data_IF_669518447135
#
_entry.id   IF_669518447135
#
_cell.length_a   1.000
_cell.length_b   1.000
_cell.length_c   1.000
_cell.angle_alpha   90.00
_cell.angle_beta   90.00
_cell.angle_gamma   90.00
#
_symmetry.space_group_name_H-M   'P 1'
#
loop_
_entity.id
_entity.type
_entity.pdbx_description
1 polymer ?
#
# COMPACT_ATOMS: atom_id res chain seq x y z
N UNK A 1 7.75 -15.36 5.84
CA UNK A 1 8.05 -14.11 6.35
C UNK A 1 6.88 -13.36 6.58
N UNK A 2 6.83 -12.14 7.83
CA UNK A 2 6.18 -11.14 8.51
C UNK A 2 6.02 -9.68 8.19
N UNK A 3 6.43 -9.13 7.05
CA UNK A 3 6.77 -8.05 6.61
C UNK A 3 6.44 -6.95 7.46
N UNK A 4 7.33 -5.94 7.46
CA UNK A 4 6.47 -4.31 8.39
C UNK A 4 5.84 -3.57 7.53
N UNK A 5 4.97 -2.75 7.72
CA UNK A 5 4.64 -1.49 7.28
C UNK A 5 4.28 -0.42 7.61
N UNK A 6 5.29 0.60 6.85
CA UNK A 6 5.50 2.31 7.80
C UNK A 6 4.31 2.87 6.02
N UNK A 7 3.59 4.07 6.98
CA UNK A 7 3.15 5.02 6.52
C UNK A 7 3.86 6.03 6.12
N UNK A 8 4.47 6.49 4.65
CA UNK A 8 5.14 8.02 4.91
C UNK A 8 4.16 8.99 5.09
N UNK A 9 4.23 9.95 5.42
CA UNK A 9 3.64 11.22 5.89
C UNK A 9 2.67 11.80 4.86
N UNK A 10 3.20 11.86 3.58
CA UNK A 10 2.17 12.16 2.32
C UNK A 10 1.03 10.98 1.94
N UNK A 11 1.33 9.57 2.76
CA UNK A 11 0.44 9.17 2.33
C UNK A 11 -0.47 9.07 3.44
N UNK A 12 -0.23 9.38 4.76
CA UNK A 12 -1.18 9.84 6.08
C UNK A 12 -1.81 10.75 5.77
N UNK A 13 -1.30 11.55 5.44
CA UNK A 13 -1.93 13.06 4.72
C UNK A 13 -3.02 13.06 4.12
N UNK A 14 -2.98 11.71 2.99
CA UNK A 14 -4.34 11.87 2.09
C UNK A 14 -5.06 10.84 2.39
N UNK A 15 -5.38 10.50 3.67
CA UNK A 15 -6.19 9.50 4.26
C UNK A 15 -7.26 10.16 5.32
N UNK A 16 -7.37 11.86 5.37
CA UNK A 16 -7.61 12.61 5.79
C UNK A 16 -8.83 12.26 5.19
N UNK A 17 -10.13 12.27 6.64
CA UNK A 17 -11.60 12.03 5.90
C UNK A 17 -11.83 10.38 5.28
N UNK A 18 -11.19 9.65 5.60
CA UNK A 18 -11.36 8.70 5.19
C UNK A 18 -12.63 8.23 5.16
N UNK A 19 -13.76 7.69 4.55
CA UNK A 19 -14.62 6.87 5.35
C UNK A 19 -14.32 5.61 6.00
N UNK A 20 -15.09 5.48 7.17
CA UNK A 20 -14.91 3.68 7.51
C UNK A 20 -14.23 2.28 6.42
N UNK A 21 -15.45 2.78 5.76
CA UNK A 21 -15.31 1.48 4.84
C UNK A 21 -13.71 1.58 3.35
N UNK A 22 -13.60 2.91 3.76
CA UNK A 22 -12.01 2.88 2.81
C UNK A 22 -11.20 2.25 3.73
N UNK A 23 -11.34 2.92 5.32
CA UNK A 23 -10.12 2.60 5.81
C UNK A 23 -9.99 0.99 6.11
N UNK A 24 -11.23 0.47 6.35
CA UNK A 24 -11.46 -1.08 6.58
C UNK A 24 -10.55 -1.77 5.32
N UNK A 25 -10.59 -1.33 4.12
CA UNK A 25 -10.63 -1.98 2.67
C UNK A 25 -9.20 -1.85 2.64
N UNK A 26 -8.63 -0.65 3.25
CA UNK A 26 -6.89 0.07 2.99
C UNK A 26 -6.26 -1.27 4.18
N UNK A 27 -6.63 -1.35 5.17
CA UNK A 27 -6.23 -1.94 6.20
C UNK A 27 -5.93 -3.55 5.74
N UNK A 28 -7.56 -3.77 5.33
CA UNK A 28 -7.48 -5.29 5.04
C UNK A 28 -6.34 -5.80 3.77
N UNK A 29 -6.08 -4.75 2.58
CA UNK A 29 -5.53 -5.15 1.89
C UNK A 29 -3.51 -4.67 2.01
N UNK A 30 -3.70 -4.08 2.96
CA UNK A 30 -2.41 -3.83 3.87
C UNK A 30 -2.08 -5.26 4.27
N UNK A 31 -3.00 -6.15 5.20
CA UNK A 31 -3.05 -7.39 5.79
C UNK A 31 -2.42 -8.16 4.80
N UNK A 32 -3.19 -8.28 3.79
CA UNK A 32 -2.58 -9.26 2.41
C UNK A 32 -1.12 -9.02 2.35
N UNK A 33 -0.82 -8.01 1.82
CA UNK A 33 0.70 -7.49 1.19
C UNK A 33 1.45 -7.84 2.14
N UNK A 34 1.06 -7.96 3.75
CA UNK A 34 2.26 -8.68 4.89
C UNK A 34 2.47 -9.82 4.67
N UNK A 35 1.91 -10.48 3.97
CA UNK A 35 2.16 -12.15 3.63
C UNK A 35 2.44 -12.19 2.44
N UNK A 36 1.67 -11.17 1.26
CA UNK A 36 2.63 -11.69 -0.06
C UNK A 36 2.84 -10.13 -0.68
N UNK A 37 3.56 -9.97 -0.08
CA UNK A 37 3.93 -8.12 -0.73
C UNK A 37 3.85 -8.06 -2.33
N UNK A 38 3.72 -9.17 -3.31
CA UNK A 38 4.42 -9.28 -4.72
C UNK A 38 2.63 -9.86 -5.49
N UNK A 39 1.68 -10.01 -4.44
CA UNK A 39 0.20 -9.59 -5.03
C UNK A 39 0.06 -8.11 -5.05
N UNK A 40 0.59 -7.89 -6.37
CA UNK A 40 0.27 -6.30 -6.57
C UNK A 40 1.14 -6.38 -7.98
N UNK A 41 1.05 -4.91 -8.38
CA UNK A 41 1.33 -4.47 -10.08
C UNK A 41 2.82 -3.92 -10.03
N UNK A 42 3.46 -4.05 -10.59
CA UNK A 42 5.01 -3.46 -10.79
C UNK A 42 4.68 -2.17 -11.67
N UNK A 43 5.14 -1.04 -10.46
CA UNK A 43 4.94 -0.06 -11.17
C UNK A 43 5.61 0.83 -12.52
N UNK A 44 7.19 0.26 -12.31
CA UNK A 44 7.90 0.98 -12.92
C UNK A 44 9.13 -0.78 -13.94
N UNK A 45 9.13 -0.07 -15.57
CA UNK A 45 9.59 -1.60 -15.21
C UNK A 45 10.94 -2.12 -15.07
N UNK A 46 11.24 -3.21 -15.21
CA UNK A 46 12.29 -3.63 -14.36
C UNK A 46 12.59 -3.31 -13.10
N UNK A 47 11.80 -2.99 -11.94
CA UNK A 47 11.64 -2.24 -10.61
C UNK A 47 10.45 -3.42 -10.27
N UNK A 48 11.14 -4.34 -9.23
CA UNK A 48 10.13 -5.20 -9.11
C UNK A 48 9.95 -4.80 -7.05
N UNK A 49 10.70 -4.16 -6.91
CA UNK A 49 10.59 -3.50 -5.48
C UNK A 49 9.35 -2.60 -5.57
N UNK A 50 8.82 -1.38 -6.94
CA UNK A 50 7.91 -0.03 -6.80
C UNK A 50 6.96 -1.03 -7.12
N UNK A 51 5.74 -0.97 -6.16
CA UNK A 51 4.46 -1.75 -6.81
C UNK A 51 3.41 -0.61 -6.70
N UNK A 52 2.25 -1.74 -6.92
CA UNK A 52 0.62 -0.70 -6.70
C UNK A 52 -0.39 -1.29 -6.99
N UNK A 53 -1.52 -1.36 -5.97
CA UNK A 53 -2.89 -2.30 -5.92
C UNK A 53 -3.74 -1.38 -5.59
N UNK A 54 -4.75 -1.83 -6.43
CA UNK A 54 -6.31 -1.19 -5.56
C UNK A 54 -6.22 -2.05 -4.60
N UNK A 55 -6.88 -0.64 -3.06
CA UNK A 55 -7.74 -1.57 -1.99
C UNK A 55 -9.16 -1.11 -2.32
N UNK A 56 -9.69 -2.30 -1.75
CA UNK A 56 -11.51 -2.48 -2.32
C UNK A 56 -11.62 -1.56 -3.57
N UNK A 57 -13.08 -1.11 -3.97
CA UNK A 57 -13.22 -0.40 -5.26
C UNK A 57 -12.93 1.62 -4.74
N UNK A 58 -12.13 1.72 -3.53
CA UNK A 58 -11.96 3.05 -2.89
C UNK A 58 -10.66 3.83 -3.71
N UNK A 59 -9.62 3.08 -4.17
CA UNK A 59 -8.53 4.02 -4.22
C UNK A 59 -7.49 2.95 -4.91
N UNK A 60 -5.87 3.37 -4.92
CA UNK A 60 -4.73 2.89 -5.36
C UNK A 60 -3.89 3.21 -4.35
N UNK A 61 -3.04 2.10 -3.97
CA UNK A 61 -2.01 2.14 -2.99
C UNK A 61 -0.58 2.21 -3.58
N UNK A 62 0.33 2.81 -3.68
CA UNK A 62 1.99 2.97 -4.01
C UNK A 62 2.70 2.65 -3.07
N UNK A 63 3.63 1.49 -2.70
CA UNK A 63 3.87 1.09 -1.99
C UNK A 63 5.89 0.93 -2.67
N UNK A 64 7.17 0.35 -1.74
CA UNK A 64 7.94 -0.04 -1.90
C UNK A 64 8.12 -1.48 -1.12
N UNK A 65 8.88 -2.00 -1.47
CA UNK A 65 8.97 -3.73 -1.12
C UNK A 65 11.05 -3.48 -0.85
N UNK A 66 11.05 -3.26 0.63
CA UNK A 66 12.62 -3.83 1.15
C UNK A 66 12.62 -5.07 1.60
N UNK A 67 12.95 -6.13 0.65
CA UNK A 67 12.78 -7.59 0.97
C UNK A 67 14.14 -7.72 1.89
N UNK A 68 15.05 -7.09 2.23
CA UNK A 68 15.85 -7.30 3.45
C UNK A 68 15.99 -6.55 4.75
N UNK A 69 15.07 -5.93 4.59
CA UNK A 69 14.25 -5.52 6.21
C UNK A 69 13.25 -5.77 6.04
N UNK A 70 12.53 -6.88 5.59
CA UNK A 70 11.25 -6.98 5.58
C UNK A 70 10.02 -5.94 5.49
N UNK A 71 10.22 -4.87 4.67
CA UNK A 71 9.66 -3.73 5.11
C UNK A 71 8.40 -3.52 3.60
N UNK A 72 7.50 -3.39 3.61
CA UNK A 72 6.82 -1.98 3.25
C UNK A 72 6.44 -0.42 3.53
N UNK A 73 6.70 0.20 2.38
CA UNK A 73 7.00 1.39 2.46
C UNK A 73 5.47 2.11 1.48
N UNK A 74 4.53 2.30 2.35
CA UNK A 74 3.50 2.72 1.23
C UNK A 74 3.54 4.48 1.55
N UNK A 75 4.22 5.06 0.53
CA UNK A 75 4.20 5.99 -0.15
C UNK A 75 3.24 7.13 -0.72
N UNK A 76 2.45 6.90 -1.05
CA UNK A 76 1.34 7.24 -1.77
C UNK A 76 0.13 6.22 -1.29
N UNK A 77 -1.57 7.12 -1.01
CA UNK A 77 -2.55 6.96 -1.53
C UNK A 77 -3.28 7.94 -2.58
N UNK A 78 -3.98 6.90 -3.31
CA UNK A 78 -4.86 7.85 -4.15
C UNK A 78 -5.97 7.59 -4.40
N UNK A 79 -7.15 8.19 -3.73
CA UNK A 79 -8.54 7.90 -3.80
C UNK A 79 -9.43 9.48 -3.87
N UNK A 80 -10.44 9.39 -4.58
CA UNK A 80 -11.36 10.45 -4.93
C UNK A 80 -12.77 10.91 -3.93
N UNK A 81 -12.33 10.92 -2.48
CA UNK A 81 -12.82 11.39 -1.82
C UNK A 81 -13.45 12.94 -2.10
#
# INVERSE_FOLDING_TARGET
MSFRVILSGSALARMKNFPDLAMNALIERTADLLAEPWDAHVLYPGRTDYRHTTFGGFGLLHFHVDEAAELITIYEVVWSG
#
